data_IF_991171445299
#
_entry.id   IF_991171445299
#
_cell.length_a   1.000
_cell.length_b   1.000
_cell.length_c   1.000
_cell.angle_alpha   90.00
_cell.angle_beta   90.00
_cell.angle_gamma   90.00
#
_symmetry.space_group_name_H-M   'P 1'
#
loop_
_entity.id
_entity.type
_entity.pdbx_description
1 polymer ?
#
# COMPACT_ATOMS: atom_id res chain seq x y z
N UNK A 1 -1.35 36.16 -8.00
CA UNK A 1 -1.98 35.11 -7.63
C UNK A 1 -0.89 34.79 -6.62
N UNK A 2 -1.13 34.62 -5.28
CA UNK A 2 -0.35 34.38 -4.63
C UNK A 2 0.89 32.97 -4.56
N UNK A 3 2.04 33.00 -4.42
CA UNK A 3 2.52 32.04 -4.64
C UNK A 3 2.32 30.58 -3.80
N UNK A 4 2.08 29.33 -4.09
CA UNK A 4 2.00 28.64 -3.24
C UNK A 4 2.89 28.18 -2.57
N UNK A 5 2.85 27.19 -0.96
CA UNK A 5 3.79 27.17 -0.33
C UNK A 5 4.08 25.43 -0.31
N UNK A 6 5.27 25.36 -0.39
CA UNK A 6 5.88 23.75 -1.09
C UNK A 6 6.68 23.43 0.12
N UNK A 7 6.22 22.14 0.68
CA UNK A 7 6.65 21.55 1.78
C UNK A 7 7.00 20.21 1.79
N UNK A 8 8.20 19.72 2.22
CA UNK A 8 8.51 18.07 3.02
C UNK A 8 8.07 18.08 4.08
N UNK A 9 7.07 17.19 4.66
CA UNK A 9 7.14 16.61 5.95
C UNK A 9 7.77 15.28 6.34
N UNK A 10 8.70 15.16 7.29
CA UNK A 10 9.07 14.07 7.73
C UNK A 10 9.02 14.08 9.17
N UNK A 11 8.17 13.41 9.70
CA UNK A 11 8.76 12.70 11.39
C UNK A 11 9.25 11.76 11.70
N UNK A 12 9.97 12.05 12.83
CA UNK A 12 10.90 11.27 13.06
C UNK A 12 10.57 9.71 13.61
N UNK A 13 9.52 9.33 13.68
CA UNK A 13 8.78 8.33 14.24
C UNK A 13 7.85 8.04 13.55
N UNK A 14 7.70 8.17 11.87
CA UNK A 14 6.80 7.94 11.17
C UNK A 14 7.50 7.28 10.14
N UNK A 15 7.57 5.86 8.83
CA UNK A 15 7.79 5.98 7.99
C UNK A 15 6.74 6.60 6.24
N UNK A 16 6.02 7.96 7.17
CA UNK A 16 5.16 8.41 6.00
C UNK A 16 6.03 9.64 5.37
N UNK A 17 6.20 10.09 4.69
CA UNK A 17 7.11 11.41 3.95
C UNK A 17 5.73 11.97 3.43
N UNK A 18 5.48 13.05 3.59
CA UNK A 18 4.59 13.75 3.17
C UNK A 18 5.07 14.93 2.21
N UNK A 19 4.49 15.21 0.94
CA UNK A 19 5.01 16.16 0.08
C UNK A 19 3.71 17.15 -0.34
N UNK A 20 3.65 18.32 -0.39
CA UNK A 20 2.75 19.50 -0.20
C UNK A 20 3.19 20.79 -1.47
N UNK A 21 2.03 20.91 -2.39
CA UNK A 21 1.60 22.14 -2.77
C UNK A 21 0.72 22.89 -2.46
N UNK A 22 0.49 23.38 -1.42
CA UNK A 22 -0.09 24.53 -0.74
C UNK A 22 -0.47 25.41 -1.75
N UNK A 23 -2.24 26.23 -2.37
CA UNK A 23 -2.34 26.93 -2.39
C UNK A 23 -3.54 27.46 -1.22
N UNK A 24 -4.28 28.71 -1.15
CA UNK A 24 -4.83 29.29 -0.01
C UNK A 24 -5.75 28.53 0.18
N UNK A 25 -6.92 28.36 -1.09
CA UNK A 25 -8.42 27.15 -0.54
C UNK A 25 -7.67 25.63 -1.03
N UNK A 26 -6.93 25.74 -2.05
CA UNK A 26 -6.67 23.80 -1.81
C UNK A 26 -5.28 23.64 -1.95
N UNK A 27 -4.68 22.21 -1.80
CA UNK A 27 -3.24 21.77 -2.04
C UNK A 27 -3.54 20.34 -3.06
N UNK A 28 -2.30 20.53 -3.68
CA UNK A 28 -1.40 19.25 -3.72
C UNK A 28 -0.94 18.65 -2.78
N UNK A 29 -1.13 17.33 -2.42
CA UNK A 29 -0.74 16.08 -1.85
C UNK A 29 -0.61 15.20 -2.14
N UNK A 30 1.31 14.66 -1.95
CA UNK A 30 2.17 13.26 -2.33
C UNK A 30 1.71 12.71 -0.89
N UNK A 31 1.93 11.36 -0.77
CA UNK A 31 2.10 10.39 0.60
C UNK A 31 2.88 9.83 -0.05
N UNK A 32 4.52 9.91 0.28
CA UNK A 32 5.08 8.16 0.08
C UNK A 32 5.29 7.19 1.19
N UNK A 33 4.98 6.34 0.77
CA UNK A 33 4.83 5.02 1.87
C UNK A 33 5.99 3.83 1.56
N UNK A 34 7.36 4.32 0.44
CA UNK A 34 7.79 3.83 0.09
C UNK A 34 8.58 2.56 1.31
N UNK A 35 9.10 3.30 2.99
CA UNK A 35 9.25 2.72 3.09
C UNK A 35 8.47 2.49 4.28
N UNK A 36 7.66 2.31 4.46
CA UNK A 36 6.26 1.72 5.14
C UNK A 36 6.03 0.62 4.99
N UNK A 37 6.62 -0.27 5.77
CA UNK A 37 6.57 -2.08 5.46
C UNK A 37 5.42 -2.53 5.71
N UNK A 38 3.87 -1.63 6.28
CA UNK A 38 2.73 -1.81 6.36
C UNK A 38 1.53 -1.19 5.63
N UNK A 39 1.91 -0.81 4.75
CA UNK A 39 1.19 0.07 3.41
C UNK A 39 1.34 -0.71 2.47
N UNK A 40 0.44 -1.09 1.80
CA UNK A 40 0.88 -1.72 0.02
C UNK A 40 1.26 -0.68 -0.47
N UNK A 41 0.32 0.65 -0.98
CA UNK A 41 0.69 1.50 -1.35
C UNK A 41 2.51 2.09 -1.69
N UNK A 42 2.81 2.37 -2.64
CA UNK A 42 3.91 3.01 -3.00
C UNK A 42 3.62 4.88 -2.80
N UNK A 43 3.27 5.50 -3.49
CA UNK A 43 2.40 6.83 -3.31
C UNK A 43 0.90 7.28 -3.45
N UNK A 44 0.85 7.83 -3.33
CA UNK A 44 -0.60 8.71 -3.27
C UNK A 44 -0.64 9.92 -3.36
N UNK A 45 -1.31 9.82 -4.45
CA UNK A 45 -1.46 11.80 -4.91
C UNK A 45 -3.25 12.47 -4.82
N UNK A 46 -3.40 13.24 -4.14
CA UNK A 46 -4.78 13.27 -3.54
C UNK A 46 -4.85 15.06 -3.62
N UNK A 47 -5.66 15.74 -4.25
CA UNK A 47 -6.40 17.28 -4.27
C UNK A 47 -7.28 17.11 -2.92
N UNK A 48 -6.46 18.46 -1.77
CA UNK A 48 -7.16 18.52 -0.56
C UNK A 48 -7.92 19.85 -0.77
N UNK A 49 -8.93 19.72 -0.14
CA UNK A 49 -9.16 21.24 0.53
C UNK A 49 -8.89 21.85 2.25
N UNK A 50 -8.30 22.76 1.65
CA UNK A 50 -7.58 23.74 2.69
C UNK A 50 -8.55 23.94 3.82
N UNK A 51 -9.76 24.29 3.32
CA UNK A 51 -10.81 24.58 4.67
C UNK A 51 -11.46 24.08 5.50
N UNK A 52 -11.52 22.44 4.67
CA UNK A 52 -12.22 21.65 5.09
C UNK A 52 -10.94 20.39 6.14
N UNK A 53 -9.98 20.59 5.35
CA UNK A 53 -8.60 19.69 5.58
C UNK A 53 -9.06 18.06 4.71
N UNK A 54 -9.90 17.97 3.94
CA UNK A 54 -10.27 16.83 3.08
C UNK A 54 -9.98 16.73 1.86
N UNK A 55 -9.85 15.16 1.27
CA UNK A 55 -9.58 15.13 0.14
C UNK A 55 -11.19 15.19 -0.75
N UNK A 56 -10.63 16.24 -1.76
CA UNK A 56 -11.61 16.63 -2.33
C UNK A 56 -11.12 17.06 -4.46
N UNK A 57 -12.28 15.98 -5.30
CA UNK A 57 -11.38 15.72 -6.69
C UNK A 57 -10.96 14.21 -6.39
N UNK A 58 -9.78 14.53 -7.93
CA UNK A 58 -9.43 13.06 -8.59
C UNK A 58 -7.59 12.87 -7.82
N UNK A 59 -7.76 11.77 -7.61
CA UNK A 59 -6.45 11.33 -7.02
C UNK A 59 -6.32 10.28 -7.15
N UNK A 60 -5.21 9.40 -7.06
CA UNK A 60 -4.91 8.01 -7.22
C UNK A 60 -3.78 7.22 -6.17
N UNK A 61 -3.37 6.26 -6.11
CA UNK A 61 -2.70 5.54 -5.38
C UNK A 61 -1.80 4.67 -6.05
N UNK A 62 -0.07 4.49 -6.55
CA UNK A 62 0.33 3.68 -6.96
C UNK A 62 1.13 2.68 -6.14
N UNK A 63 0.40 1.45 -6.27
CA UNK A 63 0.90 0.07 -5.58
C UNK A 63 2.18 -0.18 -5.73
N UNK A 64 2.90 -0.86 -3.91
CA UNK A 64 4.17 -1.56 -4.28
C UNK A 64 4.39 -2.34 -5.12
N UNK A 65 3.26 -3.40 -5.35
CA UNK A 65 3.64 -4.49 -6.54
C UNK A 65 2.92 -3.78 -7.84
N UNK A 66 2.84 -2.80 -8.24
CA UNK A 66 2.43 -2.30 -9.77
C UNK A 66 1.36 -2.03 -9.40
N UNK A 67 0.30 -1.26 -10.74
CA UNK A 67 -0.81 -0.78 -11.13
C UNK A 67 -1.01 0.30 -10.06
N UNK A 68 -1.71 0.90 -10.90
CA UNK A 68 -2.84 2.26 -10.16
C UNK A 68 -3.94 2.09 -9.57
N UNK A 69 -4.64 2.50 -8.80
CA UNK A 69 -5.72 3.11 -8.00
C UNK A 69 -5.95 3.96 -8.07
N UNK A 70 -6.87 4.83 -9.22
CA UNK A 70 -7.23 6.04 -9.51
C UNK A 70 -9.07 6.33 -8.72
N UNK A 71 -9.29 7.36 -8.67
CA UNK A 71 -10.66 7.91 -8.07
C UNK A 71 -10.93 9.37 -8.24
N UNK A 72 -11.86 9.50 -7.74
CA UNK A 72 -12.97 10.50 -7.53
C UNK A 72 -13.45 10.78 -5.91
N UNK A 73 -12.77 11.69 -5.03
CA UNK A 73 -13.27 11.54 -3.63
C UNK A 73 -13.99 13.05 -3.14
N UNK A 74 -14.55 12.95 -2.54
CA UNK A 74 -15.62 14.08 -2.36
C UNK A 74 -15.67 13.51 -0.64
N UNK A 75 -15.09 14.96 0.42
CA UNK A 75 -15.73 14.96 1.54
C UNK A 75 -14.56 14.13 2.11
N UNK A 76 -13.53 13.75 1.58
CA UNK A 76 -12.43 12.73 2.27
C UNK A 76 -13.26 11.00 2.01
N UNK A 77 -14.29 11.02 0.89
CA UNK A 77 -14.59 9.84 0.97
C UNK A 77 -14.09 9.28 -0.64
N UNK A 78 -14.08 8.40 -1.29
CA UNK A 78 -13.88 7.70 -2.24
C UNK A 78 -15.43 7.79 -2.72
N UNK A 79 -16.04 8.38 -4.05
CA UNK A 79 -17.16 8.92 -4.51
C UNK A 79 -17.74 7.56 -5.99
N UNK A 80 -16.61 7.27 -6.56
CA UNK A 80 -16.09 6.29 -7.80
C UNK A 80 -14.34 5.99 -7.99
N UNK A 81 -14.40 5.03 -8.54
CA UNK A 81 -13.74 4.78 -9.41
C UNK A 81 -13.43 5.35 -10.78
N UNK A 82 -12.32 5.86 -11.28
CA UNK A 82 -12.16 6.19 -12.81
C UNK A 82 -10.56 5.85 -13.44
N UNK A 83 -10.62 6.03 -14.39
CA UNK A 83 -9.45 5.91 -15.21
C UNK A 83 -9.09 7.50 -15.66
N UNK A 84 -7.81 7.70 -14.93
CA UNK A 84 -7.33 9.17 -15.54
C UNK A 84 -6.29 8.91 -16.66
N UNK A 85 -6.66 10.22 -17.83
CA UNK A 85 -5.72 10.15 -18.62
C UNK A 85 -4.26 10.82 -18.21
N UNK A 86 -3.33 10.26 -19.26
CA UNK A 86 -1.93 9.93 -18.94
C UNK A 86 -0.96 11.75 -18.38
N UNK A 87 -2.11 12.61 -18.88
CA UNK A 87 -2.01 13.79 -18.73
C UNK A 87 -1.62 14.14 -17.35
N UNK A 88 -2.41 13.74 -16.73
CA UNK A 88 -3.13 13.63 -15.29
C UNK A 88 -1.57 13.27 -13.99
N UNK A 89 -0.98 12.47 -14.88
CA UNK A 89 -0.24 11.58 -14.22
C UNK A 89 1.51 12.67 -13.95
N UNK A 90 1.35 12.63 -15.78
CA UNK A 90 2.25 14.06 -15.59
C UNK A 90 2.60 14.75 -14.99
N UNK A 91 0.99 15.41 -14.69
CA UNK A 91 1.04 17.11 -13.83
C UNK A 91 1.11 16.53 -12.45
N UNK A 92 0.92 15.50 -11.73
CA UNK A 92 1.01 15.04 -10.46
C UNK A 92 2.95 15.20 -10.47
N UNK A 93 3.59 14.03 -11.27
CA UNK A 93 5.07 14.12 -11.73
C UNK A 93 5.66 16.05 -11.59
N UNK A 94 4.87 16.44 -12.07
CA UNK A 94 5.62 17.47 -12.47
C UNK A 94 5.71 18.51 -11.17
N UNK A 95 4.63 18.33 -10.10
CA UNK A 95 4.40 18.91 -8.88
C UNK A 95 4.81 18.43 -8.04
N UNK A 96 5.91 17.02 -7.97
CA UNK A 96 6.44 16.22 -7.20
C UNK A 96 7.77 16.56 -7.54
N UNK A 97 8.33 17.13 -8.78
CA UNK A 97 9.75 17.26 -8.91
C UNK A 97 9.99 18.69 -8.56
N UNK A 98 8.58 19.77 -8.57
CA UNK A 98 9.28 21.00 -8.24
C UNK A 98 8.88 21.13 -6.48
N UNK A 99 8.29 20.34 -5.87
CA UNK A 99 7.98 20.28 -4.96
C UNK A 99 9.51 19.65 -3.99
N UNK A 100 10.13 18.96 -4.95
CA UNK A 100 11.94 17.87 -4.28
C UNK A 100 12.85 19.29 -4.48
N UNK A 101 12.72 19.84 -5.98
CA UNK A 101 13.77 20.89 -5.63
C UNK A 101 13.86 21.86 -5.46
N UNK A 102 12.33 22.56 -4.44
CA UNK A 102 12.76 23.60 -4.02
C UNK A 102 13.05 23.55 -2.50
N UNK A 103 12.63 22.46 -1.69
CA UNK A 103 12.79 20.85 -0.76
C UNK A 103 14.26 21.19 -0.71
N UNK A 104 15.12 20.77 -1.73
CA UNK A 104 16.99 20.50 -1.94
C UNK A 104 17.35 22.09 -1.91
N UNK A 105 17.19 23.10 -2.31
CA UNK A 105 17.37 24.43 -1.63
C UNK A 105 17.33 24.78 -0.66
N UNK A 106 16.04 24.72 -0.08
CA UNK A 106 15.69 25.24 1.29
C UNK A 106 17.05 23.97 2.22
N UNK A 107 16.81 23.06 2.24
CA UNK A 107 18.24 22.11 2.98
C UNK A 107 19.12 22.42 2.71
N UNK A 108 19.78 23.04 1.45
CA UNK A 108 21.04 23.34 1.16
C UNK A 108 21.43 24.65 2.42
N UNK A 109 20.10 25.65 1.84
CA UNK A 109 20.28 26.60 2.67
C UNK A 109 20.47 26.67 4.77
N UNK A 110 19.57 25.84 5.08
CA UNK A 110 19.86 25.20 6.35
C UNK A 110 21.41 24.56 6.61
N UNK A 111 21.60 23.95 5.74
CA UNK A 111 23.35 22.82 6.49
C UNK A 111 24.22 24.18 6.18
N UNK A 112 24.25 25.13 5.26
CA UNK A 112 25.17 27.00 5.27
C UNK A 112 25.27 27.29 6.56
N UNK A 113 23.64 27.51 7.05
CA UNK A 113 23.26 28.33 8.43
C UNK A 113 23.76 27.04 9.28
N UNK A 114 23.43 26.35 9.36
CA UNK A 114 24.46 25.30 10.44
C UNK A 114 25.63 25.11 10.50
N UNK A 115 26.45 25.29 9.60
CA UNK A 115 27.79 25.50 9.01
C UNK A 115 28.28 26.85 9.68
N UNK A 116 27.80 28.08 9.48
CA UNK A 116 27.98 29.17 10.47
C UNK A 116 27.59 29.02 11.63
N UNK A 117 26.60 28.56 12.08
CA UNK A 117 26.35 28.86 13.51
C UNK A 117 27.57 27.71 14.02
N UNK A 118 28.07 26.89 13.69
CA UNK A 118 28.85 26.12 14.67
C UNK A 118 30.06 26.48 14.63
N UNK A 119 30.73 27.49 13.35
CA UNK A 119 31.71 28.42 12.87
C UNK A 119 31.48 29.50 14.20
N UNK A 120 30.38 29.90 14.89
CA UNK A 120 30.54 31.24 15.51
C UNK A 120 30.15 30.82 16.71
N UNK A 121 29.75 29.50 17.36
CA UNK A 121 29.58 28.75 18.77
C UNK A 121 31.00 28.99 18.64
N UNK A 122 32.03 27.60 17.79
CA UNK A 122 33.55 27.52 18.07
C UNK A 122 34.30 28.85 18.68
N UNK A 123 33.67 30.10 18.00
CA UNK A 123 34.34 31.45 18.50
C UNK A 123 34.00 31.81 19.89
N UNK A 124 32.97 31.79 20.01
CA UNK A 124 32.07 32.43 21.27
C UNK A 124 32.27 31.53 22.60
N UNK A 125 32.42 29.80 22.52
CA UNK A 125 32.83 29.28 23.34
C UNK A 125 34.15 28.97 23.87
N UNK A 126 35.09 30.32 23.31
CA UNK A 126 36.13 30.05 24.03
C UNK A 126 36.33 30.18 25.26
N UNK A 127 37.20 30.00 26.47
CA UNK A 127 37.02 30.33 27.69
C UNK A 127 37.52 32.11 26.98
N UNK A 128 38.83 32.45 26.79
CA UNK A 128 39.11 33.47 26.77
C UNK A 128 38.24 34.67 25.76
N UNK A 129 37.16 34.00 25.44
CA UNK A 129 36.02 35.28 25.13
C UNK A 129 34.75 35.53 25.91
N UNK A 130 35.07 36.65 26.37
CA UNK A 130 33.91 37.65 27.11
C UNK A 130 33.20 38.45 26.92
N UNK A 131 31.81 38.96 26.97
CA UNK A 131 31.26 40.10 26.93
C UNK A 131 30.86 41.24 27.85
N UNK A 132 31.07 41.88 27.78
CA UNK A 132 30.24 43.00 28.94
C UNK A 132 29.27 44.05 28.32
N UNK A 133 28.61 43.56 27.65
CA UNK A 133 27.32 44.36 27.42
C UNK A 133 26.30 43.52 27.73
N UNK A 134 26.15 42.36 28.34
CA UNK A 134 25.09 41.04 28.42
C UNK A 134 25.99 40.64 29.32
N UNK A 135 24.97 39.71 30.38
CA UNK A 135 25.50 38.61 31.19
C UNK A 135 26.00 37.42 30.42
N UNK A 136 27.64 37.06 31.10
CA UNK A 136 28.12 36.36 30.41
C UNK A 136 27.99 34.78 30.12
N UNK A 137 27.19 34.20 31.13
CA UNK A 137 26.36 33.14 31.05
C UNK A 137 25.25 32.82 30.22
N UNK A 138 24.44 33.93 30.48
CA UNK A 138 23.57 33.94 29.38
C UNK A 138 23.77 34.19 27.73
N UNK A 139 25.05 34.77 27.67
CA UNK A 139 25.85 34.90 26.06
C UNK A 139 26.29 33.16 25.44
N UNK A 140 27.04 33.03 26.81
CA UNK A 140 27.42 31.74 26.14
C UNK A 140 26.50 30.11 26.82
N UNK A 141 25.40 30.65 27.02
CA UNK A 141 24.32 29.29 27.20
C UNK A 141 24.37 28.73 25.62
N UNK A 142 24.50 29.24 24.55
CA UNK A 142 24.74 28.39 23.27
C UNK A 142 25.67 27.33 23.70
N UNK A 143 26.97 27.74 24.02
CA UNK A 143 27.71 26.49 24.08
C UNK A 143 27.80 25.08 24.69
N UNK A 144 26.54 25.08 25.58
CA UNK A 144 25.87 24.18 26.14
C UNK A 144 24.62 23.12 25.49
N UNK A 145 24.63 23.98 24.28
CA UNK A 145 23.37 23.35 23.59
C UNK A 145 23.07 21.72 23.15
N UNK A 146 24.90 21.23 23.13
CA UNK A 146 25.00 19.92 22.85
C UNK A 146 24.44 18.90 24.29
N UNK A 147 24.86 19.75 25.01
CA UNK A 147 23.84 19.00 26.37
C UNK A 147 21.75 18.22 26.31
N UNK A 148 21.50 19.48 26.08
CA UNK A 148 20.34 19.65 25.62
C UNK A 148 19.59 18.79 24.43
N UNK A 149 21.07 18.64 23.07
CA UNK A 149 20.26 17.99 22.24
C UNK A 149 20.52 16.41 22.88
N UNK A 150 21.58 15.97 23.72
CA UNK A 150 22.14 14.28 23.98
C UNK A 150 20.95 13.97 25.34
N UNK A 151 20.14 14.89 25.94
CA UNK A 151 19.14 14.49 26.60
C UNK A 151 17.72 14.60 25.54
N UNK A 152 17.57 15.44 24.61
CA UNK A 152 16.92 15.17 23.54
C UNK A 152 17.05 13.46 22.86
N UNK A 153 17.91 13.37 22.52
CA UNK A 153 18.88 11.82 21.74
C UNK A 153 18.61 11.02 22.39
N UNK A 154 18.46 11.02 23.99
CA UNK A 154 17.96 9.36 24.41
C UNK A 154 16.73 9.47 24.34
N UNK A 155 15.40 10.79 24.82
CA UNK A 155 14.00 10.49 24.61
C UNK A 155 13.85 10.24 23.27
N UNK A 156 14.37 10.56 22.05
CA UNK A 156 14.25 9.49 21.09
C UNK A 156 14.30 8.02 20.60
N UNK A 157 15.78 7.92 20.86
CA UNK A 157 15.89 6.77 21.34
C UNK A 157 15.21 5.65 21.61
N UNK A 158 14.57 6.13 23.02
CA UNK A 158 13.70 5.84 23.13
C UNK A 158 12.35 5.31 22.61
N UNK A 159 11.85 6.60 22.40
CA UNK A 159 10.78 6.25 21.37
C UNK A 159 10.93 4.86 19.82
N UNK A 160 12.06 5.15 19.52
CA UNK A 160 12.31 4.58 18.48
C UNK A 160 12.53 3.39 18.54
N UNK A 161 12.50 2.89 19.92
CA UNK A 161 12.85 1.44 20.60
C UNK A 161 11.63 0.85 20.91
N UNK A 162 10.80 2.05 21.17
CA UNK A 162 9.19 1.15 21.36
C UNK A 162 8.39 1.15 19.98
N UNK A 163 8.87 1.75 19.24
CA UNK A 163 8.36 1.90 17.73
C UNK A 163 8.69 0.31 17.02
N UNK A 164 10.10 0.08 17.20
CA UNK A 164 10.63 -1.32 16.51
C UNK A 164 9.96 -1.79 17.68
N UNK A 165 10.22 -2.61 18.40
CA UNK A 165 9.08 -3.39 18.95
C UNK A 165 7.72 -3.59 18.88
N UNK A 166 7.17 -2.51 18.58
CA UNK A 166 5.98 -2.62 18.35
C UNK A 166 5.76 -3.03 16.72
N UNK A 167 6.25 -2.67 16.01
CA UNK A 167 6.95 -3.04 14.45
C UNK A 167 6.96 -4.48 14.48
N UNK A 168 8.08 -5.01 15.33
CA UNK A 168 7.83 -6.70 15.49
C UNK A 168 7.12 -7.44 15.57
N UNK A 169 5.73 -6.70 16.42
CA UNK A 169 4.80 -7.86 16.83
C UNK A 169 4.09 -7.20 15.97
N UNK A 170 4.03 -6.62 14.91
CA UNK A 170 3.07 -7.00 14.17
C UNK A 170 3.32 -7.24 13.10
N UNK A 171 4.81 -7.28 12.21
CA UNK A 171 4.98 -8.57 11.68
C UNK A 171 4.97 -10.13 11.91
N UNK A 172 4.83 -10.19 13.13
CA UNK A 172 4.43 -11.28 13.62
C UNK A 172 3.13 -11.89 13.89
N UNK A 173 2.02 -10.77 14.04
CA UNK A 173 0.86 -11.34 13.85
C UNK A 173 0.32 -10.97 12.29
N UNK A 174 0.91 -10.05 11.27
CA UNK A 174 0.55 -10.49 9.55
C UNK A 174 1.26 -11.91 9.56
N UNK A 175 2.35 -12.10 9.77
CA UNK A 175 2.86 -13.68 9.31
C UNK A 175 1.86 -14.84 9.85
N UNK A 176 1.63 -14.81 10.93
CA UNK A 176 0.55 -15.63 11.44
C UNK A 176 -0.80 -15.91 10.29
N UNK A 177 -1.38 -14.44 10.28
CA UNK A 177 -2.45 -14.33 9.55
C UNK A 177 -2.56 -14.22 8.33
N UNK A 178 -1.12 -14.48 7.74
CA UNK A 178 -0.50 -15.09 6.02
C UNK A 178 -1.50 -16.14 6.50
N UNK A 179 0.20 -16.81 7.19
CA UNK A 179 -0.05 -18.55 7.53
C UNK A 179 -1.38 -19.40 7.74
N UNK A 180 -2.52 -18.47 7.99
CA UNK A 180 -3.97 -18.84 8.57
C UNK A 180 -4.69 -19.16 7.70
N UNK A 181 -4.62 -17.85 6.75
CA UNK A 181 -5.59 -17.81 4.96
C UNK A 181 -4.69 -18.45 4.35
N UNK A 182 -2.99 -18.82 4.49
CA UNK A 182 -2.75 -19.89 3.47
C UNK A 182 -3.24 -21.31 3.93
N UNK A 183 -3.45 -22.24 4.94
CA UNK A 183 -4.13 -23.17 5.16
C UNK A 183 -5.34 -23.44 4.94
N UNK A 184 -6.41 -21.81 5.26
CA UNK A 184 -7.37 -22.18 5.16
C UNK A 184 -7.85 -22.46 3.32
N UNK A 185 -6.89 -21.76 3.00
CA UNK A 185 -6.97 -21.30 0.82
C UNK A 185 -6.69 -23.16 0.75
N UNK A 186 -5.73 -24.00 1.15
CA UNK A 186 -5.14 -25.20 0.99
C UNK A 186 -6.49 -26.04 1.56
N UNK A 187 -6.76 -26.00 2.67
CA UNK A 187 -8.19 -26.91 2.92
C UNK A 187 -8.84 -26.71 1.95
N UNK A 188 -9.61 -25.47 1.60
CA UNK A 188 -10.69 -25.10 0.50
C UNK A 188 -10.35 -25.73 -0.83
N UNK A 189 -9.20 -25.41 -1.06
CA UNK A 189 -9.08 -25.95 -2.54
C UNK A 189 -8.54 -27.97 -2.61
N UNK A 190 -8.29 -28.10 -1.13
CA UNK A 190 -8.52 -29.81 -0.86
C UNK A 190 -9.99 -30.23 -1.31
N UNK A 191 -10.60 -29.55 -0.44
CA UNK A 191 -12.21 -29.96 -0.34
C UNK A 191 -13.04 -29.41 -1.43
N UNK A 192 -12.70 -28.63 -2.24
CA UNK A 192 -12.89 -28.56 -3.82
C UNK A 192 -12.92 -29.62 -4.77
N UNK A 193 -11.43 -30.21 -4.20
CA UNK A 193 -10.94 -31.36 -5.26
C UNK A 193 -11.36 -32.40 -5.00
N UNK A 194 -11.61 -32.74 -3.87
CA UNK A 194 -12.80 -34.37 -2.95
C UNK A 194 -13.99 -33.93 -3.57
N UNK A 195 -14.59 -32.57 -4.02
CA UNK A 195 -15.99 -32.94 -4.43
C UNK A 195 -15.93 -32.85 -5.79
N UNK A 196 -15.21 -32.30 -6.50
CA UNK A 196 -15.01 -32.41 -7.61
C UNK A 196 -15.13 -33.95 -8.20
N UNK A 197 -13.71 -34.69 -7.23
CA UNK A 197 -13.50 -36.11 -7.46
C UNK A 197 -14.62 -37.03 -7.53
N UNK A 198 -15.63 -36.80 -5.93
CA UNK A 198 -16.90 -37.38 -6.02
C UNK A 198 -18.00 -37.07 -7.20
N UNK A 199 -18.57 -35.87 -7.68
CA UNK A 199 -18.61 -35.66 -8.56
C UNK A 199 -18.50 -35.99 -9.66
N UNK A 200 -17.47 -36.26 -10.02
CA UNK A 200 -16.68 -37.09 -11.40
C UNK A 200 -16.93 -38.97 -11.01
N UNK A 201 -16.45 -39.41 -9.86
CA UNK A 201 -17.05 -40.98 -10.07
C UNK A 201 -18.40 -40.92 -9.85
N UNK A 202 -19.53 -40.42 -9.13
CA UNK A 202 -20.58 -39.94 -9.35
C UNK A 202 -21.52 -39.87 -11.03
N UNK A 203 -21.01 -39.36 -11.74
CA UNK A 203 -21.06 -39.33 -12.83
C UNK A 203 -20.58 -40.48 -13.94
N UNK A 204 -19.48 -41.42 -13.35
CA UNK A 204 -19.04 -42.54 -13.91
C UNK A 204 -20.10 -43.47 -13.33
N UNK A 205 -19.88 -43.44 -12.40
CA UNK A 205 -21.05 -44.84 -12.00
C UNK A 205 -22.43 -44.04 -12.70
N UNK A 206 -22.97 -43.29 -13.14
CA UNK A 206 -24.48 -43.10 -13.73
C UNK A 206 -24.36 -43.41 -15.35
N UNK A 207 -22.93 -43.50 -15.92
CA UNK A 207 -23.00 -43.84 -17.13
C UNK A 207 -22.80 -45.25 -17.45
N UNK A 208 -22.20 -45.95 -16.43
CA UNK A 208 -21.73 -47.22 -16.42
C UNK A 208 -23.49 -47.52 -16.43
N UNK A 209 -24.06 -47.79 -15.13
CA UNK A 209 -25.38 -48.01 -15.01
C UNK A 209 -26.41 -47.63 -16.26
N UNK A 210 -26.29 -46.23 -17.00
CA UNK A 210 -26.82 -46.22 -18.16
C UNK A 210 -26.48 -47.02 -19.50
N UNK A 211 -25.28 -47.05 -19.44
CA UNK A 211 -24.91 -48.48 -20.34
C UNK A 211 -25.13 -49.75 -20.15
N UNK A 212 -25.64 -50.03 -19.25
CA UNK A 212 -25.55 -51.51 -18.91
C UNK A 212 -27.59 -51.69 -19.31
N UNK A 213 -28.42 -50.53 -18.38
CA UNK A 213 -29.57 -50.58 -18.98
C UNK A 213 -29.80 -50.97 -20.16
N UNK A 214 -29.16 -50.02 -21.33
CA UNK A 214 -29.16 -50.16 -22.53
C UNK A 214 -28.89 -51.51 -22.95
N UNK A 215 -27.62 -51.90 -22.82
CA UNK A 215 -27.50 -53.34 -22.83
C UNK A 215 -28.76 -54.50 -22.61
N UNK A 216 -28.96 -54.11 -21.38
CA UNK A 216 -30.38 -55.51 -21.25
C UNK A 216 -31.17 -54.74 -21.87
N UNK A 217 -31.58 -53.44 -22.60
CA UNK A 217 -32.61 -53.21 -23.38
C UNK A 217 -32.45 -53.84 -24.40
N UNK A 218 -31.67 -53.62 -25.22
CA UNK A 218 -30.67 -54.73 -26.43
C UNK A 218 -30.93 -56.09 -26.03
N UNK A 219 -30.64 -56.65 -25.03
CA UNK A 219 -30.61 -58.35 -24.86
C UNK A 219 -31.91 -58.81 -24.80
N UNK A 220 -32.59 -58.27 -24.30
CA UNK A 220 -34.38 -58.35 -24.22
C UNK A 220 -34.90 -58.66 -25.93
N UNK A 221 -34.35 -57.42 -26.56
CA UNK A 221 -34.58 -57.10 -27.38
C UNK A 221 -34.21 -57.91 -28.40
N UNK A 222 -33.36 -58.87 -28.19
CA UNK A 222 -32.64 -60.49 -28.98
C UNK A 222 -33.44 -61.44 -28.77
N UNK A 223 -33.17 -61.64 -27.29
CA UNK A 223 -33.89 -62.38 -26.77
C UNK A 223 -36.00 -62.34 -27.26
N UNK A 224 -36.07 -61.29 -27.43
CA UNK A 224 -37.71 -61.50 -28.29
C UNK A 224 -37.56 -61.86 -29.33
N UNK A 225 -37.14 -60.93 -30.51
CA UNK A 225 -36.51 -61.53 -31.53
C UNK A 225 -36.61 -63.25 -31.72
N UNK A 226 -35.34 -63.83 -30.61
CA UNK A 226 -35.11 -65.24 -30.90
C UNK A 226 -36.89 -65.69 -30.69
N UNK A 227 -37.80 -65.50 -30.27
CA UNK A 227 -38.61 -66.50 -29.74
C UNK A 227 -40.01 -65.97 -30.41
N UNK A 228 -39.88 -65.19 -31.50
CA UNK A 228 -40.79 -64.74 -32.27
C UNK A 228 -40.86 -65.29 -33.58
N UNK A 229 -42.05 -66.43 -33.75
CA UNK A 229 -42.17 -67.43 -34.98
C UNK A 229 -42.04 -66.73 -36.28
N UNK A 230 -40.92 -67.08 -37.27
CA UNK A 230 -40.18 -66.96 -37.83
C UNK A 230 -41.13 -67.12 -39.49
N UNK A 231 -41.82 -66.39 -39.95
CA UNK A 231 -43.13 -66.55 -40.97
C UNK A 231 -41.60 -66.21 -42.45
N UNK A 232 -41.67 -67.83 -42.69
CA UNK A 232 -41.17 -67.37 -44.36
C UNK A 232 -42.07 -68.05 -45.45
N UNK A 233 -41.65 -66.16 -45.88
CA UNK A 233 -42.75 -66.22 -47.51
C UNK A 233 -42.02 -67.20 -48.34
N UNK A 234 -42.74 -68.09 -48.85
CA UNK A 234 -41.93 -69.01 -49.67
C UNK A 234 -42.23 -67.86 -51.32
N UNK A 235 -41.82 -67.71 -52.30
CA UNK A 235 -42.26 -67.25 -53.25
C UNK A 235 -41.86 -68.68 -54.31
N UNK A 236 -42.95 -69.46 -55.10
CA UNK A 236 -42.99 -69.90 -55.75
C UNK A 236 -42.92 -69.46 -57.22
N UNK A 237 -42.33 -69.59 -58.14
CA UNK A 237 -42.29 -69.38 -59.61
C UNK A 237 -43.94 -70.23 -60.30
#
# INVERSE_FOLDING_TARGET
MKTPALSIRNYPFSDLTYYGKLYPNFGYVIMDFTTNEFDNRKYEFNLKDNKTNKFNGYGFATMKQGGTNAGEMSNGALIRRVQLPQSYFNKADAVFEEIKKEANLALEAQNKALIIKEKYKKKICKDSVKVDFMDNNEYKAICHEDEKIAQLKIKIDAKLAQINQAKEVKRKQMGQERAIKAQEAQAQAAQRQAQAAEQANFNQAMQNLNNDLQMQQLNNNLMMYNTMPKRYDVYLH
#
